data_IF_329007466267
#
_entry.id   IF_329007466267
#
_cell.length_a   1.000
_cell.length_b   1.000
_cell.length_c   1.000
_cell.angle_alpha   90.00
_cell.angle_beta   90.00
_cell.angle_gamma   90.00
#
_symmetry.space_group_name_H-M   'P 1'
#
loop_
_entity.id
_entity.type
_entity.pdbx_description
1 polymer ?
#
# COMPACT_ATOMS: atom_id res chain seq x y z
N UNK A 1 40.69 14.03 -14.42
CA UNK A 1 39.99 13.38 -14.08
C UNK A 1 39.39 12.34 -14.68
N UNK A 2 39.85 10.85 -13.83
CA UNK A 2 39.92 9.39 -14.75
C UNK A 2 38.77 9.00 -15.02
N UNK A 3 38.15 8.67 -16.57
CA UNK A 3 37.64 8.25 -16.98
C UNK A 3 36.63 7.14 -16.18
N UNK A 4 37.32 6.05 -15.30
CA UNK A 4 37.05 4.81 -14.52
C UNK A 4 36.46 5.14 -13.45
N UNK A 5 36.45 6.61 -12.33
CA UNK A 5 35.81 6.76 -11.44
C UNK A 5 34.47 7.17 -11.90
N UNK A 6 33.75 7.55 -13.32
CA UNK A 6 32.48 8.17 -13.59
C UNK A 6 31.76 6.80 -13.68
N UNK A 7 32.78 5.94 -14.40
CA UNK A 7 31.97 4.62 -14.86
C UNK A 7 31.80 4.11 -13.90
N UNK A 8 31.96 3.94 -12.51
CA UNK A 8 32.34 3.41 -11.32
C UNK A 8 30.85 3.78 -10.88
N UNK A 9 30.99 5.00 -10.65
CA UNK A 9 29.76 5.56 -9.99
C UNK A 9 28.37 5.40 -10.86
N UNK A 10 28.14 5.26 -12.28
CA UNK A 10 27.24 4.85 -12.99
C UNK A 10 26.83 4.14 -12.51
N UNK A 11 27.86 2.87 -12.62
CA UNK A 11 26.90 1.29 -11.95
C UNK A 11 26.41 1.04 -11.13
N UNK A 12 27.13 1.78 -9.99
CA UNK A 12 26.22 2.16 -8.58
C UNK A 12 25.02 3.14 -8.57
N UNK A 13 25.02 3.67 -9.24
CA UNK A 13 23.41 4.65 -9.43
C UNK A 13 22.37 3.92 -10.07
N UNK A 14 23.05 2.97 -11.28
CA UNK A 14 21.92 2.16 -12.20
C UNK A 14 21.28 0.65 -11.58
N UNK A 15 22.40 0.43 -10.25
CA UNK A 15 21.74 -0.47 -9.36
C UNK A 15 21.06 -0.10 -8.01
N UNK A 16 20.80 1.03 -8.01
CA UNK A 16 19.47 1.85 -6.79
C UNK A 16 18.63 1.73 -7.26
N UNK A 17 18.27 2.09 -8.92
CA UNK A 17 16.98 2.79 -9.45
C UNK A 17 15.90 1.91 -9.53
N UNK A 18 16.10 0.43 -8.97
CA UNK A 18 15.27 -0.89 -8.95
C UNK A 18 14.76 -1.26 -7.78
N UNK A 19 14.65 -1.14 -6.85
CA UNK A 19 14.48 -1.30 -5.72
C UNK A 19 12.74 -1.04 -4.66
N UNK A 20 12.15 -0.16 -5.61
CA UNK A 20 10.71 0.51 -4.60
C UNK A 20 9.61 0.20 -5.62
N UNK A 21 9.28 -0.79 -5.74
CA UNK A 21 8.01 -0.85 -6.83
C UNK A 21 7.31 -1.54 -5.13
N UNK A 22 6.23 -0.67 -4.73
CA UNK A 22 5.10 -0.99 -3.91
C UNK A 22 4.24 -1.93 -4.14
N UNK A 23 4.64 -3.00 -3.59
CA UNK A 23 3.90 -4.17 -4.32
C UNK A 23 2.63 -4.62 -3.74
N UNK A 24 1.69 -3.18 -2.91
CA UNK A 24 0.52 -3.60 -2.48
C UNK A 24 -0.54 -4.35 -2.94
N UNK A 25 -0.44 -4.36 -4.44
CA UNK A 25 -1.71 -5.48 -4.93
C UNK A 25 -1.19 -6.75 -4.47
N UNK A 26 0.04 -7.05 -5.39
CA UNK A 26 0.60 -8.22 -5.03
C UNK A 26 0.48 -8.76 -3.58
N UNK A 27 0.81 -8.21 -2.77
CA UNK A 27 0.73 -8.30 -1.61
C UNK A 27 -0.50 -8.57 -0.74
N UNK A 28 -1.83 -7.90 -1.01
CA UNK A 28 -3.42 -8.13 -1.39
C UNK A 28 -3.68 -9.87 -1.52
N UNK A 29 -3.07 -10.04 -3.42
CA UNK A 29 -3.10 -11.26 -3.64
C UNK A 29 -2.77 -12.18 -3.40
N UNK A 30 -1.32 -12.34 -2.81
CA UNK A 30 -0.50 -13.16 -1.71
C UNK A 30 -0.99 -13.24 -0.78
N UNK A 31 -1.69 -12.46 0.13
CA UNK A 31 -2.63 -12.97 1.27
C UNK A 31 -3.82 -13.41 1.20
N UNK A 32 -5.39 -13.01 0.11
CA UNK A 32 -5.63 -13.50 -0.22
C UNK A 32 -6.78 -13.10 0.04
N UNK A 33 -6.76 -11.85 0.71
CA UNK A 33 -8.13 -10.80 1.20
C UNK A 33 -7.47 -9.71 1.46
N UNK A 34 -8.34 -8.34 0.95
CA UNK A 34 -8.38 -7.02 0.97
C UNK A 34 -8.62 -7.01 2.81
N UNK A 35 -7.90 -6.28 3.58
CA UNK A 35 -8.28 -5.90 4.57
C UNK A 35 -8.99 -3.89 4.73
N UNK A 36 -10.19 -4.15 4.57
CA UNK A 36 -10.81 -2.75 4.53
C UNK A 36 -10.78 -2.23 5.85
N UNK A 37 -9.93 -1.44 6.20
CA UNK A 37 -9.86 -0.19 7.20
C UNK A 37 -11.07 0.98 7.04
N UNK A 38 -11.40 1.00 8.11
CA UNK A 38 -12.34 2.36 8.31
C UNK A 38 -13.03 2.61 10.04
N UNK A 39 -13.18 4.66 9.90
CA UNK A 39 -13.23 4.98 11.29
C UNK A 39 -14.11 4.44 11.91
N UNK A 40 -14.25 4.40 13.37
CA UNK A 40 -15.08 3.88 14.21
C UNK A 40 -16.22 5.03 14.39
N UNK A 41 -17.28 4.76 14.54
CA UNK A 41 -18.19 5.77 14.99
C UNK A 41 -18.57 6.71 14.66
N UNK A 42 -18.50 6.82 13.47
CA UNK A 42 -19.42 8.41 12.61
C UNK A 42 -20.34 7.95 11.83
N UNK A 43 -21.91 7.76 12.67
CA UNK A 43 -22.76 7.54 11.56
C UNK A 43 -23.23 8.29 10.58
N UNK A 44 -23.17 7.23 9.67
CA UNK A 44 -24.08 7.59 8.17
C UNK A 44 -22.50 7.17 7.28
N UNK A 45 -21.59 7.28 8.10
CA UNK A 45 -20.21 7.02 7.15
C UNK A 45 -19.40 5.30 7.81
N UNK A 46 -19.26 5.36 9.15
CA UNK A 46 -18.85 3.95 9.13
C UNK A 46 -19.16 3.74 10.81
N UNK A 47 -19.78 2.90 11.04
CA UNK A 47 -20.68 2.70 12.46
C UNK A 47 -20.86 0.99 12.35
N UNK A 48 -21.02 0.55 13.81
CA UNK A 48 -21.64 -0.82 14.07
C UNK A 48 -23.21 -0.67 14.49
N UNK A 49 -23.99 -1.29 13.89
CA UNK A 49 -25.49 -1.42 14.33
C UNK A 49 -25.29 -2.45 15.33
N UNK A 50 -27.07 -2.60 16.09
CA UNK A 50 -27.45 -3.03 17.31
C UNK A 50 -27.27 -4.39 17.18
N UNK A 51 -27.06 -5.12 16.05
CA UNK A 51 -26.34 -6.41 15.77
C UNK A 51 -25.16 -6.62 16.12
N UNK A 52 -24.45 -5.53 16.04
CA UNK A 52 -22.63 -5.76 15.84
C UNK A 52 -22.18 -5.88 14.49
N UNK A 53 -23.18 -5.66 13.26
CA UNK A 53 -22.54 -5.75 12.33
C UNK A 53 -21.92 -4.09 11.52
N UNK A 54 -21.34 -4.11 10.70
CA UNK A 54 -20.50 -3.45 10.21
C UNK A 54 -21.74 -2.06 9.00
N UNK A 55 -22.10 -0.81 9.50
CA UNK A 55 -22.87 -0.01 8.64
C UNK A 55 -22.37 1.29 8.15
N UNK A 56 -23.03 1.62 6.80
CA UNK A 56 -22.60 2.93 6.37
C UNK A 56 -21.87 3.50 4.99
N UNK A 57 -22.02 4.50 4.87
CA UNK A 57 -21.04 4.61 3.07
C UNK A 57 -19.86 4.13 3.17
N UNK A 58 -19.07 4.12 4.21
CA UNK A 58 -17.41 3.19 3.52
C UNK A 58 -17.32 2.16 3.49
N UNK A 59 -18.68 1.60 4.47
CA UNK A 59 -18.67 -0.10 4.45
C UNK A 59 -19.75 -0.72 3.05
N UNK A 60 -20.76 0.36 2.30
CA UNK A 60 -21.63 -0.05 1.78
C UNK A 60 -20.90 -0.78 0.41
N UNK A 61 -21.37 -1.51 -0.47
CA UNK A 61 -20.78 -2.11 -1.62
C UNK A 61 -21.58 -1.79 -2.63
#
# INVERSE_FOLDING_TARGET
MKPRVLLGALTMAALGAGAAAAGTLDDVKARGSLHCGVSTGVAGFSFTNAAGDWDGFDVAV
#
